data_IF_219258152184
#
_entry.id   IF_219258152184
#
_cell.length_a   1.000
_cell.length_b   1.000
_cell.length_c   1.000
_cell.angle_alpha   90.00
_cell.angle_beta   90.00
_cell.angle_gamma   90.00
#
_symmetry.space_group_name_H-M   'P 1'
#
loop_
_entity.id
_entity.type
_entity.pdbx_description
1 polymer ?
#
# COMPACT_ATOMS: atom_id res chain seq x y z
N UNK A 1 -2.88 -6.95 -12.64
CA UNK A 1 -2.85 -5.82 -12.16
C UNK A 1 -2.83 -5.86 -10.30
N UNK A 2 -2.14 -5.03 -9.72
CA UNK A 2 -2.57 -5.38 -8.33
C UNK A 2 -3.00 -4.02 -7.73
N UNK A 3 -3.84 -3.36 -7.08
CA UNK A 3 -4.69 -2.40 -6.25
C UNK A 3 -4.86 -2.85 -4.86
N UNK A 4 -4.20 -1.73 -4.07
CA UNK A 4 -4.37 -1.79 -2.80
C UNK A 4 -5.58 -0.63 -2.00
N UNK A 5 -6.15 -0.75 -1.54
CA UNK A 5 -7.24 0.25 -0.75
C UNK A 5 -7.20 -0.37 0.97
N UNK A 6 -7.07 0.47 1.98
CA UNK A 6 -8.08 0.49 2.91
C UNK A 6 -9.17 0.75 3.56
N UNK A 7 -9.76 0.45 4.71
CA UNK A 7 -11.33 0.53 4.73
C UNK A 7 -11.26 1.80 5.82
N UNK A 8 -10.45 2.55 6.59
CA UNK A 8 -10.66 3.79 7.25
C UNK A 8 -8.94 4.83 7.00
N UNK A 9 -9.27 5.76 6.79
CA UNK A 9 -8.36 6.77 6.77
C UNK A 9 -7.23 6.73 8.48
N UNK A 10 -6.25 7.28 8.50
CA UNK A 10 -5.67 7.01 9.79
C UNK A 10 -6.47 7.90 10.92
N UNK A 11 -6.82 9.12 10.78
CA UNK A 11 -8.24 9.87 11.38
C UNK A 11 -9.17 9.00 11.90
N UNK A 12 -9.62 7.59 11.30
CA UNK A 12 -10.90 7.31 11.47
C UNK A 12 -10.71 5.72 12.38
N UNK A 13 -8.91 4.74 11.31
CA UNK A 13 -8.65 4.36 12.57
C UNK A 13 -7.72 4.34 13.74
N UNK A 14 -7.17 5.37 14.09
CA UNK A 14 -6.24 5.88 14.88
C UNK A 14 -6.76 7.24 15.71
N UNK A 15 -7.07 7.88 15.21
CA UNK A 15 -7.73 9.44 15.70
C UNK A 15 -6.67 10.14 16.04
N UNK A 16 -7.11 10.89 17.11
CA UNK A 16 -6.30 11.88 17.50
C UNK A 16 -5.49 12.77 16.79
N UNK A 17 -4.39 13.55 17.28
CA UNK A 17 -3.34 14.45 16.56
C UNK A 17 -2.54 13.62 15.72
N UNK A 18 -2.34 14.22 14.71
CA UNK A 18 -0.95 13.96 13.40
C UNK A 18 -0.92 12.00 13.14
N UNK A 19 -2.05 11.23 13.05
CA UNK A 19 -2.00 10.13 13.41
C UNK A 19 -1.36 9.43 12.13
N UNK A 20 -0.33 8.32 11.74
CA UNK A 20 0.25 7.90 10.91
C UNK A 20 -0.73 6.38 10.51
N UNK A 21 -0.74 6.39 9.40
CA UNK A 21 -1.06 4.77 8.98
C UNK A 21 -0.79 4.75 7.33
N UNK A 22 0.70 4.26 7.36
CA UNK A 22 1.34 3.93 6.10
C UNK A 22 1.54 2.74 5.13
N UNK A 23 2.04 2.46 4.17
CA UNK A 23 2.32 1.14 3.40
C UNK A 23 3.87 1.31 2.82
N UNK A 24 4.42 0.95 3.00
CA UNK A 24 5.35 0.12 1.10
C UNK A 24 5.41 -0.94 0.72
N UNK A 25 5.25 -0.75 -0.32
CA UNK A 25 5.52 -2.29 -1.18
C UNK A 25 6.57 -2.14 -1.99
N UNK A 26 7.08 -3.24 -2.00
CA UNK A 26 8.05 -4.12 -2.26
C UNK A 26 7.77 -4.97 -3.18
N UNK A 27 8.59 -5.21 -4.39
CA UNK A 27 9.34 -6.42 -5.51
C UNK A 27 10.18 -7.05 -4.28
N UNK A 28 9.40 -8.55 -3.64
CA UNK A 28 10.55 -9.57 -2.90
C UNK A 28 11.35 -9.93 -3.69
N UNK A 29 11.12 -10.27 -4.48
CA UNK A 29 11.42 -10.87 -6.11
C UNK A 29 11.31 -9.99 -6.85
N UNK A 30 12.44 -10.14 -7.65
CA UNK A 30 12.89 -9.35 -8.42
C UNK A 30 11.80 -9.66 -9.87
N UNK A 31 11.54 -8.60 -10.28
CA UNK A 31 10.59 -8.52 -11.37
C UNK A 31 8.89 -9.29 -11.06
N UNK A 32 8.81 -9.26 -9.86
CA UNK A 32 7.34 -9.10 -9.55
C UNK A 32 6.37 -8.39 -9.92
N UNK A 33 6.58 -7.16 -9.99
CA UNK A 33 6.10 -6.06 -10.64
C UNK A 33 6.69 -5.55 -11.58
N UNK A 34 6.34 -5.60 -13.13
CA UNK A 34 7.55 -5.80 -13.82
C UNK A 34 7.04 -4.00 -14.41
N UNK A 35 8.08 -3.48 -14.54
CA UNK A 35 8.48 -1.95 -15.00
C UNK A 35 7.89 -1.04 -13.82
N UNK A 36 8.05 -1.45 -12.35
CA UNK A 36 8.34 -0.88 -11.44
C UNK A 36 9.93 0.12 -11.67
N UNK A 37 9.87 1.15 -12.24
CA UNK A 37 11.03 2.04 -11.80
C UNK A 37 10.92 2.62 -11.16
N UNK A 38 11.16 3.29 -10.07
CA UNK A 38 11.75 3.92 -9.09
C UNK A 38 11.35 4.97 -8.89
N UNK A 39 11.03 5.60 -10.55
CA UNK A 39 11.39 7.17 -10.90
C UNK A 39 10.00 8.12 -11.58
N UNK A 40 9.45 6.68 -12.32
CA UNK A 40 8.55 6.91 -13.30
C UNK A 40 6.96 7.40 -12.88
N UNK A 41 6.34 8.09 -12.73
CA UNK A 41 4.90 8.50 -12.49
C UNK A 41 4.18 7.57 -13.66
N UNK A 42 3.86 6.30 -13.41
CA UNK A 42 2.55 6.05 -14.27
C UNK A 42 1.33 6.59 -15.05
N UNK A 43 1.37 6.96 -15.59
CA UNK A 43 0.06 7.94 -16.23
C UNK A 43 -1.15 7.82 -15.32
N UNK A 44 -1.66 9.19 -14.70
CA UNK A 44 -2.67 9.01 -13.81
C UNK A 44 -2.89 8.02 -12.46
N UNK A 45 -1.31 7.15 -12.28
CA UNK A 45 -1.54 6.18 -11.02
C UNK A 45 -0.77 7.06 -9.97
N UNK A 46 -0.98 7.87 -8.63
CA UNK A 46 -0.23 8.80 -7.84
C UNK A 46 0.42 7.66 -6.92
N UNK A 47 1.18 6.64 -7.28
CA UNK A 47 2.09 5.66 -6.80
C UNK A 47 3.27 5.92 -7.41
N UNK A 48 3.81 6.79 -6.62
CA UNK A 48 5.28 7.25 -6.55
C UNK A 48 6.03 6.76 -5.22
N UNK A 49 6.83 5.77 -5.47
CA UNK A 49 8.00 5.50 -4.40
C UNK A 49 7.41 3.91 -4.26
N UNK A 50 8.23 2.79 -4.65
CA UNK A 50 8.33 1.54 -4.13
C UNK A 50 9.36 1.68 -3.01
N UNK A 51 9.41 0.86 -2.56
CA UNK A 51 10.56 0.71 -1.38
C UNK A 51 9.96 2.28 -0.24
N UNK A 52 9.44 3.10 -0.25
CA UNK A 52 9.36 3.95 0.26
C UNK A 52 7.78 4.24 1.19
N UNK A 53 7.81 4.53 2.11
CA UNK A 53 6.21 4.46 2.73
C UNK A 53 5.26 5.91 2.29
N UNK A 54 4.45 5.43 1.71
CA UNK A 54 3.59 6.40 1.40
C UNK A 54 2.19 6.16 2.14
N UNK A 55 1.55 7.39 2.49
CA UNK A 55 -0.01 7.60 3.49
C UNK A 55 -0.83 6.23 2.61
N UNK A 56 -1.24 5.33 3.17
CA UNK A 56 -2.72 4.49 2.76
C UNK A 56 -3.87 5.45 2.21
N UNK A 57 -4.84 4.84 1.61
CA UNK A 57 -5.46 5.19 1.16
C UNK A 57 -7.19 4.44 0.89
N UNK A 58 -7.94 5.22 1.28
CA UNK A 58 -9.20 4.64 1.08
C UNK A 58 -9.97 4.50 -0.29
N UNK A 59 -9.52 4.83 -1.38
CA UNK A 59 -9.54 4.53 -2.84
C UNK A 59 -8.33 3.99 -3.26
N UNK A 60 -8.88 3.09 -4.36
CA UNK A 60 -7.81 1.65 -4.81
C UNK A 60 -6.73 2.44 -5.25
N UNK A 61 -5.52 2.16 -4.77
CA UNK A 61 -4.37 2.57 -5.01
C UNK A 61 -3.40 1.25 -5.97
N UNK A 62 -3.24 1.62 -6.88
CA UNK A 62 -2.92 0.94 -7.76
C UNK A 62 -1.14 0.72 -7.73
N UNK A 63 -0.52 -0.46 -7.02
CA UNK A 63 0.34 -0.33 -6.86
C UNK A 63 1.45 -1.31 -7.56
N UNK A 64 0.56 -1.84 -8.41
CA UNK A 64 1.20 -2.71 -9.58
C UNK A 64 0.47 -3.11 -10.60
N UNK A 65 1.05 -2.63 -11.90
CA UNK A 65 0.80 -2.41 -13.20
C UNK A 65 0.50 -4.31 -13.58
N UNK A 66 1.55 -4.83 -13.73
CA UNK A 66 1.94 -5.85 -14.57
C UNK A 66 2.68 -7.06 -13.11
N UNK A 67 1.46 -7.80 -11.99
CA UNK A 67 1.70 -8.53 -11.47
C UNK A 67 1.81 -9.91 -11.86
N UNK A 68 3.28 -10.22 -12.18
CA UNK A 68 4.22 -12.05 -11.97
C UNK A 68 3.61 -12.75 -11.79
N UNK A 69 3.05 -14.05 -12.54
CA UNK A 69 2.49 -15.23 -12.27
C UNK A 69 3.76 -16.38 -12.37
N UNK A 70 5.29 -15.95 -13.05
CA UNK A 70 6.14 -16.64 -13.00
C UNK A 70 6.52 -17.18 -11.31
N UNK A 71 6.92 -18.13 -11.50
CA UNK A 71 7.48 -18.69 -10.17
C UNK A 71 8.87 -18.02 -10.10
N UNK A 72 9.14 -17.65 -8.37
CA UNK A 72 10.33 -16.76 -8.25
C UNK A 72 10.22 -15.26 -8.95
N UNK A 73 8.86 -14.83 -9.29
CA UNK A 73 8.39 -13.14 -9.63
C UNK A 73 6.90 -13.18 -9.18
N UNK A 74 6.30 -13.70 -8.33
CA UNK A 74 5.20 -13.74 -7.99
C UNK A 74 4.59 -13.37 -6.72
N UNK A 75 5.98 -12.92 -5.53
CA UNK A 75 5.53 -12.26 -4.12
C UNK A 75 5.78 -10.44 -4.66
N UNK A 76 5.03 -9.96 -3.86
CA UNK A 76 5.45 -8.77 -3.34
C UNK A 76 5.02 -9.01 -1.88
N UNK A 77 5.82 -7.45 -1.16
CA UNK A 77 5.81 -7.65 0.07
C UNK A 77 5.34 -6.15 0.85
N UNK A 78 4.34 -6.05 1.83
CA UNK A 78 4.00 -4.88 1.93
C UNK A 78 4.17 -4.49 3.73
N UNK A 79 4.80 -3.57 3.96
CA UNK A 79 5.10 -3.19 5.11
C UNK A 79 4.37 -2.32 5.70
N UNK A 80 3.49 -2.55 6.62
CA UNK A 80 2.78 -1.25 7.45
C UNK A 80 3.68 -0.75 8.72
N UNK A 81 3.54 0.74 8.85
CA UNK A 81 3.68 1.79 9.28
C UNK A 81 2.67 2.37 10.08
N UNK A 82 2.12 2.50 11.36
CA UNK A 82 1.18 3.09 12.10
C UNK A 82 2.02 3.81 13.16
N UNK A 83 1.78 5.54 12.89
CA UNK A 83 1.90 6.08 14.34
C UNK A 83 0.80 6.67 15.31
N UNK A 84 1.13 5.98 15.93
CA UNK A 84 -0.22 6.00 16.96
C UNK A 84 0.56 7.28 17.93
N UNK A 85 -1.05 8.03 17.93
CA UNK A 85 -0.96 9.22 18.37
C UNK A 85 -1.51 9.24 20.39
N UNK A 86 -0.77 10.06 21.01
CA UNK A 86 -1.00 9.79 22.53
C UNK A 86 -2.61 9.81 22.98
N UNK A 87 -3.19 10.63 22.03
CA UNK A 87 -4.39 10.97 22.28
C UNK A 87 -5.68 10.00 21.03
N UNK A 88 -5.12 8.98 20.88
CA UNK A 88 -5.68 8.25 19.99
C UNK A 88 -6.78 7.95 20.57
N UNK A 89 -7.82 6.98 19.70
CA UNK A 89 -8.61 6.29 20.17
C UNK A 89 -8.84 5.05 21.05
N UNK A 90 -9.29 4.60 21.87
CA UNK A 90 -9.08 3.70 22.54
C UNK A 90 -9.98 2.44 22.43
N UNK A 91 -9.12 1.17 22.91
CA UNK A 91 -10.22 0.28 23.11
C UNK A 91 -9.45 -0.36 21.83
N UNK A 92 -10.17 -1.56 21.22
CA UNK A 92 -9.66 -2.46 20.47
C UNK A 92 -10.51 -1.48 19.11
N UNK A 93 -9.34 -1.62 17.94
CA UNK A 93 -9.17 -0.57 16.65
C UNK A 93 -9.25 -1.70 15.41
N UNK A 94 -10.05 -1.84 15.03
CA UNK A 94 -9.87 -2.41 13.19
C UNK A 94 -10.16 -2.07 12.57
N UNK A 95 -9.04 -2.19 11.04
CA UNK A 95 -9.15 -2.02 9.85
C UNK A 95 -9.22 -3.43 8.96
N UNK A 96 -9.48 -2.55 7.50
CA UNK A 96 -9.16 -4.00 6.78
C UNK A 96 -8.27 -3.56 5.09
N UNK A 97 -7.11 -4.08 5.62
CA UNK A 97 -6.62 -3.59 4.07
C UNK A 97 -7.15 -4.55 2.89
N UNK A 98 -7.47 -4.08 1.63
CA UNK A 98 -7.97 -4.98 0.39
C UNK A 98 -6.55 -4.96 -0.63
N UNK A 99 -6.19 -6.07 -0.93
CA UNK A 99 -5.40 -6.59 -2.29
C UNK A 99 -6.62 -6.82 -3.39
N UNK A 100 -6.23 -6.42 -4.41
CA UNK A 100 -7.24 -6.65 -5.33
C UNK A 100 -5.69 -7.23 -6.48
N UNK A 101 -6.32 -8.22 -7.23
CA UNK A 101 -5.37 -8.81 -8.03
C UNK A 101 -6.32 -9.14 -9.47
N UNK A 102 -5.97 -8.36 -10.55
CA UNK A 102 -6.97 -8.42 -11.56
C UNK A 102 -5.86 -9.20 -12.93
N UNK A 103 -6.27 -9.80 -13.83
CA UNK A 103 -6.11 -10.30 -15.19
C UNK A 103 -5.87 -9.30 -15.53
N UNK A 104 -5.08 -9.58 -16.74
CA UNK A 104 -4.69 -8.57 -18.11
C UNK A 104 -4.74 -9.15 -18.79
#
# INVERSE_FOLDING_TARGET
>A
TLDLQTGKTPTQFLGGTNPGYMWNVTSLESNSCVNDSYEEPFGDVNFTMYGVFASTSTSSTRVCQYFNFISGADTIEIDINLSVPSDSLTGALTDTITATATVI
#
